data_IF_767367998894
#
_entry.id   IF_767367998894
#
_cell.length_a   1.000
_cell.length_b   1.000
_cell.length_c   1.000
_cell.angle_alpha   90.00
_cell.angle_beta   90.00
_cell.angle_gamma   90.00
#
_symmetry.space_group_name_H-M   'P 1'
#
loop_
_entity.id
_entity.type
_entity.pdbx_description
1 polymer ?
#
# COMPACT_ATOMS: atom_id res chain seq x y z
N UNK A 1 52.76 20.03 6.96
CA UNK A 1 51.23 19.95 6.20
C UNK A 1 50.44 19.26 5.71
N UNK A 2 51.05 17.59 6.03
CA UNK A 2 49.91 16.37 5.16
C UNK A 2 49.20 15.91 6.63
N UNK A 3 49.75 16.47 7.95
CA UNK A 3 49.40 15.46 9.20
C UNK A 3 47.75 16.16 9.21
N UNK A 4 47.66 17.71 9.03
CA UNK A 4 46.56 18.28 9.26
C UNK A 4 45.91 17.86 7.83
N UNK A 5 45.87 17.53 6.66
CA UNK A 5 45.21 17.28 5.76
C UNK A 5 44.53 15.80 6.04
N UNK A 6 45.16 15.04 6.35
CA UNK A 6 44.97 13.69 6.47
C UNK A 6 43.73 13.81 7.74
N UNK A 7 43.91 14.55 8.82
CA UNK A 7 42.67 14.36 10.16
C UNK A 7 41.60 15.21 9.14
N UNK A 8 41.82 15.99 8.53
CA UNK A 8 40.31 16.70 7.94
C UNK A 8 39.97 15.45 6.67
N UNK A 9 40.60 14.60 6.15
CA UNK A 9 40.11 13.76 5.59
C UNK A 9 39.24 12.60 6.16
N UNK A 10 40.16 12.39 7.30
CA UNK A 10 39.68 11.42 8.13
C UNK A 10 38.04 11.70 8.88
N UNK A 11 38.22 13.05 9.19
CA UNK A 11 37.00 14.18 9.63
C UNK A 11 35.83 13.89 8.89
N UNK A 12 36.18 13.86 7.26
CA UNK A 12 35.29 14.25 6.37
C UNK A 12 34.56 12.83 5.79
N UNK A 13 35.36 11.67 6.17
CA UNK A 13 35.20 10.41 6.18
C UNK A 13 34.10 10.16 7.30
N UNK A 14 34.51 10.56 8.38
CA UNK A 14 33.37 9.74 9.35
C UNK A 14 31.91 11.02 9.40
N UNK A 15 31.81 12.10 8.91
CA UNK A 15 30.59 12.59 8.70
C UNK A 15 29.94 12.16 7.38
N UNK A 16 30.80 11.45 6.06
CA UNK A 16 30.19 10.51 5.64
C UNK A 16 29.90 9.30 5.47
N UNK A 17 30.20 8.72 6.62
CA UNK A 17 29.96 7.54 7.68
C UNK A 17 28.42 7.70 8.57
N UNK A 18 28.45 9.05 9.01
CA UNK A 18 27.32 9.51 10.22
C UNK A 18 26.02 9.60 9.31
N UNK A 19 26.67 10.55 7.85
CA UNK A 19 25.08 10.68 6.80
C UNK A 19 24.50 9.42 6.02
N UNK A 20 25.48 8.37 5.99
CA UNK A 20 25.07 7.13 5.37
C UNK A 20 24.27 6.64 6.75
N UNK A 21 24.73 6.75 7.76
CA UNK A 21 23.98 5.81 8.86
C UNK A 21 22.70 6.41 9.30
N UNK A 22 22.63 7.86 9.54
CA UNK A 22 20.99 8.48 9.16
C UNK A 22 20.16 8.39 7.99
N UNK A 23 21.20 8.07 6.65
CA UNK A 23 20.18 7.25 5.62
C UNK A 23 19.53 6.29 5.76
N UNK A 24 20.49 5.49 6.70
CA UNK A 24 19.93 4.36 6.42
C UNK A 24 18.48 3.81 7.84
N UNK A 25 18.81 5.06 8.43
CA UNK A 25 17.45 4.71 10.05
C UNK A 25 16.44 5.09 9.02
N UNK A 26 16.79 6.31 8.55
CA UNK A 26 15.07 7.16 7.73
C UNK A 26 14.45 5.92 6.83
N UNK A 27 15.14 5.03 6.71
CA UNK A 27 14.53 3.90 5.55
C UNK A 27 14.07 4.31 4.30
N UNK A 28 13.97 3.32 3.51
CA UNK A 28 13.25 3.49 1.99
C UNK A 28 11.62 3.94 1.97
N UNK A 29 11.20 5.15 1.27
CA UNK A 29 9.61 4.87 0.97
C UNK A 29 9.15 3.80 0.12
N UNK A 30 8.24 3.35 0.70
CA UNK A 30 7.32 2.10 0.07
C UNK A 30 5.85 2.78 -0.11
N UNK A 31 5.63 2.00 -1.06
CA UNK A 31 3.66 2.20 -1.43
C UNK A 31 3.11 1.13 -0.25
N UNK A 32 2.37 1.62 0.80
CA UNK A 32 1.34 0.35 1.34
C UNK A 32 -0.24 0.73 0.38
N UNK A 33 -0.76 -0.86 0.50
CA UNK A 33 -1.84 -0.33 0.21
C UNK A 33 -2.85 -0.80 0.96
N UNK A 34 -4.39 -0.17 0.94
CA UNK A 34 -5.20 -0.57 2.15
C UNK A 34 -6.27 -1.05 0.97
N UNK A 35 -7.09 -1.70 1.59
CA UNK A 35 -8.21 -2.37 1.16
C UNK A 35 -9.74 -2.69 1.85
N UNK A 36 -10.76 -1.85 1.25
CA UNK A 36 -12.30 -2.60 2.17
C UNK A 36 -12.75 -3.46 1.11
N UNK A 37 -12.39 -4.57 1.45
CA UNK A 37 -12.77 -5.67 1.10
C UNK A 37 -13.49 -7.14 2.35
N UNK A 38 -14.76 -7.84 2.09
CA UNK A 38 -15.63 -8.09 2.31
C UNK A 38 -13.78 -9.74 2.79
N UNK A 39 -13.86 -9.91 3.86
CA UNK A 39 -12.71 -11.23 3.98
C UNK A 39 -13.56 -12.31 4.44
N UNK A 40 -13.61 -14.03 3.58
CA UNK A 40 -13.57 -14.85 4.89
C UNK A 40 -12.45 -15.43 5.45
N UNK A 41 -12.83 -15.72 6.48
CA UNK A 41 -11.58 -16.25 7.53
C UNK A 41 -11.80 -17.47 8.15
N UNK A 42 -11.50 -18.31 8.52
CA UNK A 42 -12.00 -19.75 9.19
C UNK A 42 -13.59 -20.23 8.70
N UNK A 43 -14.09 -20.01 7.87
CA UNK A 43 -15.54 -19.66 7.52
C UNK A 43 -16.49 -18.56 7.78
N UNK A 44 -15.92 -17.15 8.86
CA UNK A 44 -16.84 -16.51 9.20
C UNK A 44 -16.45 -15.21 8.07
N UNK A 45 -17.16 -14.87 7.79
CA UNK A 45 -17.64 -13.52 6.69
C UNK A 45 -17.16 -12.47 7.11
N UNK A 46 -16.55 -11.55 7.33
CA UNK A 46 -16.53 -10.36 7.36
C UNK A 46 -16.56 -9.36 6.61
N UNK A 47 -17.99 -9.07 6.78
CA UNK A 47 -18.25 -7.63 5.95
C UNK A 47 -17.24 -6.55 5.90
N UNK A 48 -17.81 -5.57 4.44
CA UNK A 48 -16.61 -4.46 4.43
C UNK A 48 -17.81 -3.44 5.28
N UNK A 49 -17.49 -2.71 5.65
CA UNK A 49 -17.84 -1.54 6.03
C UNK A 49 -18.16 0.01 4.71
N UNK A 50 -19.55 0.36 4.46
CA UNK A 50 -20.12 1.03 3.40
C UNK A 50 -19.01 2.17 2.91
N UNK A 51 -18.37 2.67 4.03
CA UNK A 51 -17.23 3.43 3.87
C UNK A 51 -15.75 4.26 4.74
N UNK A 52 -14.76 4.08 3.98
CA UNK A 52 -13.91 4.16 5.29
C UNK A 52 -12.89 5.64 4.58
N UNK A 53 -12.86 6.46 5.57
CA UNK A 53 -12.11 7.46 5.42
C UNK A 53 -10.59 7.19 5.85
N UNK A 54 -9.82 7.50 5.21
CA UNK A 54 -8.22 7.22 5.74
C UNK A 54 -7.53 8.44 5.81
N UNK A 55 -7.36 8.79 7.03
CA UNK A 55 -6.22 10.22 7.34
C UNK A 55 -4.58 9.18 7.83
N UNK A 56 -3.68 10.37 6.44
CA UNK A 56 -2.42 9.48 7.14
C UNK A 56 -1.87 10.37 8.46
N UNK A 57 -1.65 9.63 9.69
CA UNK A 57 -0.87 10.10 10.68
C UNK A 57 -1.73 10.11 12.16
N UNK A 58 -1.35 11.06 13.31
CA UNK A 58 -2.24 10.91 14.12
C UNK A 58 -3.43 11.47 14.30
N UNK A 59 -3.79 12.06 13.46
CA UNK A 59 -5.17 13.21 13.64
C UNK A 59 -5.92 13.20 12.00
N UNK A 60 -7.24 13.49 11.87
CA UNK A 60 -8.37 13.52 11.10
C UNK A 60 -8.11 14.99 10.91
N UNK A 61 -7.10 16.09 11.09
CA UNK A 61 -7.01 17.31 10.98
C UNK A 61 -6.54 17.63 9.82
N UNK A 62 -7.02 17.19 8.66
CA UNK A 62 -6.48 17.12 6.98
C UNK A 62 -7.30 16.49 5.91
N UNK A 63 -6.97 17.02 4.82
CA UNK A 63 -7.75 16.14 3.70
C UNK A 63 -7.65 14.57 4.21
N UNK A 64 -8.30 13.93 4.04
CA UNK A 64 -8.33 12.42 3.67
C UNK A 64 -7.72 11.69 2.70
N UNK A 65 -6.27 10.74 2.73
CA UNK A 65 -5.45 10.15 1.97
C UNK A 65 -6.57 9.42 0.57
N UNK A 66 -7.85 8.91 0.95
CA UNK A 66 -8.69 8.64 0.21
C UNK A 66 -10.32 8.13 0.81
N UNK A 67 -10.89 7.80 0.79
CA UNK A 67 -12.50 7.44 0.86
C UNK A 67 -12.63 6.20 -0.07
N UNK A 68 -12.66 5.05 0.97
CA UNK A 68 -12.88 3.82 0.10
C UNK A 68 -14.16 3.38 0.30
N UNK A 69 -14.84 3.02 -0.50
CA UNK A 69 -16.22 2.61 -1.01
C UNK A 69 -15.93 0.73 -0.69
N UNK A 70 -16.99 -0.06 -0.41
CA UNK A 70 -16.84 -1.51 -0.87
C UNK A 70 -16.43 -1.72 -2.18
N UNK A 71 -15.27 -3.04 -1.97
CA UNK A 71 -14.29 -3.08 -3.18
C UNK A 71 -13.53 -2.27 -3.25
N UNK A 72 -13.11 -1.12 -2.65
CA UNK A 72 -12.45 -0.01 -3.13
C UNK A 72 -10.82 -0.39 -2.80
N UNK A 73 -10.01 0.21 -3.33
CA UNK A 73 -8.37 0.15 -2.64
C UNK A 73 -7.60 1.11 -2.99
N UNK A 74 -7.40 1.66 -1.82
CA UNK A 74 -5.96 3.11 -2.14
C UNK A 74 -4.72 2.83 -1.70
N UNK A 75 -3.95 3.78 -1.82
CA UNK A 75 -2.41 3.66 -1.82
C UNK A 75 -2.11 4.55 -1.25
N UNK A 76 -1.25 4.38 0.01
CA UNK A 76 -0.21 5.64 0.88
C UNK A 76 1.26 5.25 0.40
N UNK A 77 2.20 6.19 0.22
CA UNK A 77 3.43 6.38 0.24
C UNK A 77 3.86 6.84 1.88
N UNK A 78 4.63 5.57 2.48
CA UNK A 78 4.83 5.37 3.67
C UNK A 78 6.28 5.13 3.45
N UNK A 79 7.20 6.42 4.59
CA UNK A 79 8.54 5.97 5.18
C UNK A 79 8.27 5.22 6.40
N UNK A 80 9.50 4.26 6.47
CA UNK A 80 9.78 3.77 7.71
C UNK A 80 8.80 2.19 8.10
N UNK A 81 9.08 1.96 8.95
CA UNK A 81 8.47 0.22 9.35
C UNK A 81 6.85 0.18 10.33
N UNK A 82 6.30 1.29 10.57
CA UNK A 82 5.08 1.67 11.10
C UNK A 82 4.55 2.68 10.18
N UNK A 83 3.02 2.27 9.76
CA UNK A 83 2.31 3.61 9.15
C UNK A 83 1.15 3.77 10.36
N UNK A 84 0.92 4.99 10.71
CA UNK A 84 -0.44 6.04 11.84
C UNK A 84 -1.02 6.06 10.52
N UNK A 85 -2.58 5.21 10.61
CA UNK A 85 -3.55 5.83 10.04
C UNK A 85 -4.84 6.29 11.06
N UNK A 86 -5.60 7.31 10.61
CA UNK A 86 -6.67 7.65 11.38
C UNK A 86 -7.69 7.28 10.81
N UNK A 87 -8.92 6.44 11.02
CA UNK A 87 -9.69 5.94 10.47
C UNK A 87 -10.93 6.17 10.31
N UNK A 88 -12.04 6.83 9.52
CA UNK A 88 -13.48 7.52 9.79
C UNK A 88 -14.39 6.15 9.27
N UNK A 89 -15.18 5.56 9.95
CA UNK A 89 -15.97 4.08 9.41
C UNK A 89 -17.34 4.79 9.20
N UNK A 90 -17.88 4.32 8.02
CA UNK A 90 -19.21 4.35 8.22
C UNK A 90 -20.02 3.00 7.82
N UNK A 91 -20.69 2.52 8.78
CA UNK A 91 -20.98 0.90 8.18
C UNK A 91 -22.06 0.92 7.68
N UNK A 92 -23.00 1.78 7.51
CA UNK A 92 -24.46 1.52 6.73
C UNK A 92 -24.39 3.12 5.87
N UNK A 93 -25.22 2.56 4.59
CA UNK A 93 -25.30 3.69 3.50
C UNK A 93 -25.89 4.65 4.03
N UNK A 94 -25.30 5.77 4.73
CA UNK A 94 -26.15 7.24 5.21
C UNK A 94 -26.13 7.19 6.49
N UNK A 95 -25.59 6.04 7.16
CA UNK A 95 -25.32 5.92 8.93
C UNK A 95 -24.66 7.16 9.79
N UNK A 96 -24.68 7.02 10.81
CA UNK A 96 -23.59 7.83 11.73
C UNK A 96 -21.96 7.44 11.17
N UNK A 97 -21.07 8.46 10.90
CA UNK A 97 -19.95 8.19 11.16
C UNK A 97 -19.11 8.31 12.43
N UNK A 98 -18.80 7.21 12.81
CA UNK A 98 -17.62 6.66 13.83
C UNK A 98 -16.84 8.09 14.04
N UNK A 99 -16.23 7.97 15.23
CA UNK A 99 -15.86 8.40 16.07
C UNK A 99 -13.73 8.29 15.28
N UNK A 100 -12.93 9.46 14.86
CA UNK A 100 -11.90 9.43 14.10
C UNK A 100 -11.06 8.25 15.27
N UNK A 101 -10.65 6.70 15.18
CA UNK A 101 -10.20 6.15 15.66
C UNK A 101 -8.07 6.00 14.99
N UNK A 102 -7.15 6.28 15.76
CA UNK A 102 -6.17 6.23 15.20
C UNK A 102 -5.56 4.82 15.64
N UNK A 103 -5.01 4.43 14.19
CA UNK A 103 -4.25 2.58 14.46
C UNK A 103 -3.01 3.02 13.97
N UNK A 104 -1.94 2.20 14.48
CA UNK A 104 -0.63 2.41 14.35
C UNK A 104 -0.72 0.61 13.60
N UNK A 105 -0.13 0.67 12.50
CA UNK A 105 -0.06 -0.94 11.42
C UNK A 105 1.71 -0.74 11.94
N UNK A 106 2.14 -2.04 12.05
CA UNK A 106 4.03 -2.78 11.95
C UNK A 106 3.56 -3.33 10.29
N UNK A 107 4.64 -2.93 9.29
CA UNK A 107 4.78 -2.78 8.17
C UNK A 107 6.10 -4.20 7.95
N UNK A 108 5.71 -5.45 7.15
CA UNK A 108 6.42 -6.56 7.42
C UNK A 108 7.47 -5.60 6.43
N UNK A 109 9.07 -5.79 6.64
CA UNK A 109 10.14 -6.22 6.36
C UNK A 109 10.52 -7.11 5.38
N UNK A 110 10.70 -6.07 3.97
CA UNK A 110 11.02 -6.71 2.65
C UNK A 110 9.89 -7.24 1.80
N UNK A 111 8.70 -7.15 1.91
CA UNK A 111 7.50 -7.31 1.13
C UNK A 111 7.54 -6.02 0.68
N UNK A 112 7.19 -5.71 -0.71
CA UNK A 112 7.16 -4.95 -1.68
C UNK A 112 5.33 -4.23 -1.78
N UNK A 113 5.08 -3.76 -1.77
CA UNK A 113 3.70 -3.17 -2.03
C UNK A 113 2.81 -4.15 -0.78
N UNK A 114 2.91 -3.98 0.57
CA UNK A 114 1.77 -5.17 1.27
C UNK A 114 0.46 -3.93 1.50
N UNK A 115 -0.57 -4.89 0.94
CA UNK A 115 -1.94 -4.70 0.95
C UNK A 115 -2.46 -5.16 2.42
N UNK A 116 -2.87 -4.13 2.67
CA UNK A 116 -3.92 -4.26 4.22
C UNK A 116 -5.36 -4.41 4.23
N UNK A 117 -6.16 -5.17 4.52
CA UNK A 117 -7.24 -5.24 4.28
C UNK A 117 -7.97 -4.67 5.84
N UNK A 118 -8.77 -3.56 5.51
CA UNK A 118 -9.13 -2.50 6.83
C UNK A 118 -9.90 -3.56 7.73
N UNK A 119 -11.25 -3.95 7.16
CA UNK A 119 -12.42 -4.92 7.59
C UNK A 119 -11.33 -6.27 8.43
N UNK A 120 -10.85 -6.64 8.01
CA UNK A 120 -10.17 -7.69 8.72
C UNK A 120 -8.93 -7.60 9.69
N UNK A 121 -8.52 -6.33 9.42
CA UNK A 121 -7.47 -5.91 10.63
C UNK A 121 -8.68 -5.03 12.08
N UNK A 122 -9.35 -4.49 11.59
CA UNK A 122 -10.58 -3.94 12.52
C UNK A 122 -11.26 -5.00 13.14
N UNK A 123 -11.39 -6.42 12.46
CA UNK A 123 -11.84 -7.56 12.96
C UNK A 123 -11.29 -8.03 14.39
N UNK A 124 -10.01 -7.83 14.26
CA UNK A 124 -8.38 -8.42 15.70
C UNK A 124 -8.01 -9.86 14.48
N UNK A 125 -8.09 -9.70 13.09
CA UNK A 125 -7.87 -11.14 12.46
C UNK A 125 -6.33 -11.03 12.49
N UNK A 126 -5.74 -12.49 12.81
CA UNK A 126 -3.71 -12.24 12.42
C UNK A 126 -3.12 -11.73 11.52
N UNK A 127 -2.36 -11.52 11.03
CA UNK A 127 -1.21 -10.71 10.49
C UNK A 127 -1.82 -11.92 8.83
N UNK A 128 -2.04 -12.80 8.76
CA UNK A 128 -1.68 -13.68 7.57
C UNK A 128 -3.23 -13.63 6.74
N UNK A 129 -4.18 -12.78 7.78
CA UNK A 129 -5.58 -12.94 7.00
C UNK A 129 -5.81 -10.98 6.28
N UNK A 130 -5.32 -10.18 7.44
CA UNK A 130 -5.26 -8.71 6.92
C UNK A 130 -3.82 -8.36 5.93
N UNK A 131 -3.03 -9.06 6.05
CA UNK A 131 -1.61 -8.74 5.07
C UNK A 131 -1.66 -9.53 4.26
N UNK A 132 -1.99 -8.85 2.49
CA UNK A 132 -1.58 -9.34 1.74
C UNK A 132 -0.03 -8.78 0.49
N UNK A 133 0.61 -9.56 0.03
CA UNK A 133 1.46 -9.30 -1.21
C UNK A 133 0.77 -8.73 -1.93
N UNK A 134 1.40 -7.93 -2.50
CA UNK A 134 0.41 -7.47 -4.26
C UNK A 134 1.22 -8.22 -5.28
N UNK A 135 0.68 -9.08 -5.95
CA UNK A 135 1.01 -9.58 -7.32
C UNK A 135 0.64 -9.33 -8.50
N UNK A 136 1.48 -8.83 -9.35
CA UNK A 136 1.30 -7.81 -10.40
C UNK A 136 0.48 -9.30 -11.20
N UNK A 137 -0.73 -8.64 -11.61
CA UNK A 137 -1.41 -9.47 -12.78
C UNK A 137 -0.80 -9.58 -14.37
N UNK A 138 -0.30 -10.28 -14.42
CA UNK A 138 0.51 -10.69 -15.66
C UNK A 138 -0.83 -10.95 -16.79
N UNK A 139 -0.96 -9.71 -17.23
CA UNK A 139 -2.11 -9.82 -18.78
C UNK A 139 -0.96 -10.39 -19.50
N UNK A 140 -1.88 -11.51 -19.70
CA UNK A 140 -1.20 -12.46 -21.23
C UNK A 140 -2.08 -11.78 -22.10
N UNK A 141 -0.87 -11.01 -23.24
CA UNK A 141 -1.30 -10.47 -24.16
C UNK A 141 -2.12 -11.14 -25.07
N UNK A 142 -3.93 -11.01 -25.50
CA UNK A 142 -4.38 -11.83 -26.15
C UNK A 142 -3.48 -12.00 -27.40
N UNK A 143 -2.98 -13.42 -27.80
CA UNK A 143 -2.42 -13.84 -29.17
C UNK A 143 -3.37 -13.34 -30.26
N UNK A 144 -2.97 -12.49 -31.20
CA UNK A 144 -3.59 -11.95 -32.05
C UNK A 144 -4.24 -12.89 -32.88
N UNK A 145 -5.31 -13.29 -33.15
CA UNK A 145 -5.85 -14.69 -33.75
C UNK A 145 -5.63 -13.40 -35.44
N UNK A 146 -5.02 -14.10 -36.03
CA UNK A 146 -4.97 -13.41 -37.78
C UNK A 146 -5.66 -14.39 -38.27
N UNK A 147 -6.89 -13.46 -38.39
CA UNK A 147 -8.17 -14.26 -39.18
C UNK A 147 -7.63 -13.90 -40.22
N UNK A 148 -7.20 -14.85 -41.24
CA UNK A 148 -7.12 -15.20 -42.01
C UNK A 148 -8.46 -14.60 -42.88
N UNK A 149 -8.03 -14.02 -43.88
CA UNK A 149 -9.42 -13.30 -44.94
C UNK A 149 -9.51 -14.28 -45.69
N UNK A 150 -10.81 -15.52 -45.99
CA UNK A 150 -10.80 -16.31 -47.38
C UNK A 150 -11.52 -15.48 -48.40
N UNK A 151 -10.02 -14.74 -48.86
CA UNK A 151 -10.45 -13.77 -50.38
C UNK A 151 -10.80 -14.49 -51.46
N UNK A 152 -11.01 -15.98 -51.57
CA UNK A 152 -11.34 -16.61 -52.80
C UNK A 152 -12.29 -16.02 -53.82
N UNK A 153 -11.40 -14.87 -54.28
CA UNK A 153 -12.02 -14.05 -55.71
C UNK A 153 -11.96 -14.57 -56.80
N UNK A 154 -13.03 -15.90 -57.12
CA UNK A 154 -12.80 -16.59 -58.48
C UNK A 154 -14.07 -15.98 -59.02
N UNK A 155 -13.79 -15.42 -60.35
CA UNK A 155 -14.54 -14.61 -61.30
C UNK A 155 -14.02 -13.48 -62.32
N UNK A 156 -14.43 -14.38 -63.45
CA UNK A 156 -13.78 -14.13 -65.26
C UNK A 156 -12.69 -12.99 -65.46
N UNK A 157 -11.23 -13.48 -66.07
CA UNK A 157 -11.30 -13.05 -67.47
C UNK A 157 -10.62 -14.25 -68.32
#
# INVERSE_FOLDING_TARGET
MKSRRLIFQLALLLILVAICAVMMVIGRGHTVYFDNKAVEYQGTTYEAPYKIEIHVGNNADGDALSKLYDNERASADQIGQKITVTLIITQEKGGDEQPPVTYTIPLPYGMDGPIINLPAYLAGLPEEAYLSEFIPVITEEPEETVVIDDGMGLGDF
#
